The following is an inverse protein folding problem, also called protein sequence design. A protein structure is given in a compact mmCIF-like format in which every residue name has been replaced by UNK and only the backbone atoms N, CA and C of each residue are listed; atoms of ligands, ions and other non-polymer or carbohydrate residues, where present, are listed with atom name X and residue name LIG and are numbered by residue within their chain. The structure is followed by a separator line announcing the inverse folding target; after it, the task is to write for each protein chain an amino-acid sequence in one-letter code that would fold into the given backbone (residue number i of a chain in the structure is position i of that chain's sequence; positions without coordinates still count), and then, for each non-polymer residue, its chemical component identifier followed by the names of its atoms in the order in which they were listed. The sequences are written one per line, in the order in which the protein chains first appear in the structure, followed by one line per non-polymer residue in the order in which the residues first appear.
data_IF_699709996468
#
_entry.id   IF_699709996468
#
_cell.length_a   1.000
_cell.length_b   1.000
_cell.length_c   1.000
_cell.angle_alpha   90.00
_cell.angle_beta   90.00
_cell.angle_gamma   90.00
#
_symmetry.space_group_name_H-M   'P 1'
#
loop_
_entity.id
_entity.type
_entity.pdbx_description
1 polymer ?
#
# COMPACT_ATOMS: atom_id res chain seq x y z
N UNK A 1 2.47 1.86 -10.56
CA UNK A 1 3.73 0.97 -10.76
C UNK A 1 3.12 -0.45 -10.41
N UNK A 2 3.88 -1.32 -11.19
CA UNK A 2 4.39 -2.75 -11.31
C UNK A 2 4.86 -2.99 -10.42
N UNK A 3 4.99 -4.83 -9.77
CA UNK A 3 5.94 -5.18 -9.30
C UNK A 3 7.20 -5.09 -9.82
N UNK A 4 7.66 -5.18 -11.25
CA UNK A 4 8.35 -5.01 -12.05
C UNK A 4 9.06 -3.95 -11.65
N UNK A 5 8.52 -2.58 -12.23
CA UNK A 5 8.98 -1.16 -12.41
C UNK A 5 9.12 -1.01 -10.24
N UNK A 6 8.35 -1.28 -9.95
CA UNK A 6 9.19 -1.14 -8.08
C UNK A 6 10.53 -1.60 -8.04
N UNK A 7 11.30 -2.63 -8.64
CA UNK A 7 12.27 -2.78 -8.27
C UNK A 7 13.52 -2.42 -9.41
N UNK A 8 12.91 -1.84 -10.39
CA UNK A 8 13.63 -0.48 -11.32
C UNK A 8 13.39 0.51 -11.26
N UNK A 9 13.15 1.47 -10.11
CA UNK A 9 12.72 2.39 -9.93
C UNK A 9 13.83 3.10 -9.87
N UNK A 10 13.84 4.62 -10.76
CA UNK A 10 14.48 5.43 -10.85
C UNK A 10 15.39 5.95 -9.76
N UNK A 11 16.45 6.45 -9.43
CA UNK A 11 17.08 6.97 -7.73
C UNK A 11 16.28 8.31 -7.03
N UNK A 12 15.61 8.91 -8.13
CA UNK A 12 14.92 10.47 -7.98
C UNK A 12 13.35 10.13 -7.46
N UNK A 13 12.85 8.70 -7.83
CA UNK A 13 11.75 8.25 -7.75
C UNK A 13 12.06 7.34 -6.08
N UNK A 14 12.96 6.60 -6.15
CA UNK A 14 13.31 6.50 -4.88
C UNK A 14 13.42 6.97 -3.45
N UNK A 15 14.28 8.01 -3.67
CA UNK A 15 14.74 9.47 -2.89
C UNK A 15 12.87 9.66 -2.47
N UNK A 16 12.02 10.08 -2.97
CA UNK A 16 10.65 10.57 -3.18
C UNK A 16 10.09 9.87 -2.08
N UNK A 17 9.69 8.27 -2.55
CA UNK A 17 8.88 7.13 -2.20
C UNK A 17 9.86 6.88 -0.87
N UNK A 18 10.75 6.80 -0.61
CA UNK A 18 11.43 6.67 0.58
C UNK A 18 10.94 7.71 2.11
N UNK A 19 10.57 9.01 1.37
CA UNK A 19 10.26 10.38 2.30
C UNK A 19 8.97 10.15 2.71
N UNK A 20 8.31 9.80 1.56
CA UNK A 20 6.54 9.89 1.14
C UNK A 20 5.89 9.38 2.47
N UNK A 21 4.80 9.48 3.10
CA UNK A 21 3.94 8.84 3.88
C UNK A 21 2.47 8.74 3.25
N UNK A 22 1.67 7.95 4.01
CA UNK A 22 0.23 8.07 3.62
C UNK A 22 -0.44 7.01 2.98
N UNK A 23 -1.44 6.95 2.64
CA UNK A 23 -2.54 6.18 2.16
C UNK A 23 -2.23 5.47 0.61
N UNK A 24 -2.37 4.27 0.41
CA UNK A 24 -1.81 3.57 -0.81
C UNK A 24 -3.12 2.44 -1.19
N UNK A 25 -2.94 1.96 -2.38
CA UNK A 25 -3.48 1.08 -3.03
C UNK A 25 -2.69 0.11 -3.83
N UNK A 26 -3.03 -0.77 -3.09
CA UNK A 26 -2.78 -2.70 -4.30
C UNK A 26 -3.71 -3.11 -5.10
N UNK A 27 -3.28 -3.58 -6.20
CA UNK A 27 -4.08 -3.51 -6.74
C UNK A 27 -3.93 -5.03 -6.89
N UNK A 28 -4.64 -5.80 -6.79
CA UNK A 28 -4.45 -7.32 -7.39
C UNK A 28 -5.03 -7.48 -8.97
N UNK A 29 -4.13 -7.92 -9.69
CA UNK A 29 -5.08 -7.94 -11.09
C UNK A 29 -5.33 -8.95 -11.77
N UNK A 30 -4.94 -10.06 -10.91
CA UNK A 30 -6.15 -11.50 -10.90
C UNK A 30 -6.98 -11.21 -11.10
N UNK A 31 -7.83 -11.04 -9.75
CA UNK A 31 -9.25 -10.89 -9.69
C UNK A 31 -10.29 -9.17 -9.52
N UNK A 32 -9.20 -8.71 -10.00
CA UNK A 32 -9.81 -7.07 -9.39
C UNK A 32 -10.12 -6.69 -7.98
N UNK A 33 -9.77 -7.24 -7.08
CA UNK A 33 -9.56 -7.13 -5.74
C UNK A 33 -8.59 -6.38 -4.82
N UNK A 34 -8.47 -5.17 -4.24
CA UNK A 34 -7.84 -4.19 -3.87
C UNK A 34 -7.48 -4.19 -2.49
N UNK A 35 -6.37 -3.26 -1.82
CA UNK A 35 -6.27 -3.44 -0.23
C UNK A 35 -5.26 -1.45 -0.32
N UNK A 36 -5.65 -0.99 0.80
CA UNK A 36 -5.50 -0.19 1.32
C UNK A 36 -4.84 -0.32 2.37
N UNK A 37 -3.62 0.44 2.34
CA UNK A 37 -2.59 0.36 3.93
C UNK A 37 -2.53 2.37 3.65
N UNK A 38 -1.49 1.60 4.71
CA UNK A 38 -0.98 3.31 5.26
C UNK A 38 0.39 2.99 5.57
N UNK A 39 1.41 4.14 5.06
CA UNK A 39 2.70 4.69 6.01
C UNK A 39 2.75 5.24 7.11
N UNK A 40 3.08 5.89 7.82
CA UNK A 40 3.15 6.73 8.80
C UNK A 40 4.13 6.63 9.74
N UNK A 41 4.52 7.92 10.88
CA UNK A 41 6.11 7.56 11.49
C UNK A 41 7.11 7.45 10.86
N UNK A 42 7.97 6.79 11.35
CA UNK A 42 8.99 6.01 10.79
C UNK A 42 9.05 5.04 9.35
N UNK A 43 7.82 4.48 8.99
CA UNK A 43 6.86 4.02 8.06
C UNK A 43 7.27 4.77 6.51
N UNK A 44 7.93 4.38 5.35
CA UNK A 44 7.65 5.15 4.46
C UNK A 44 6.77 4.46 3.45
N UNK A 45 6.37 5.18 1.77
CA UNK A 45 5.74 4.57 1.22
C UNK A 45 6.70 3.25 0.45
N UNK A 46 8.04 3.67 0.30
CA UNK A 46 8.52 2.60 -0.52
C UNK A 46 9.24 1.42 0.25
N UNK A 47 9.69 1.84 1.55
CA UNK A 47 9.55 0.35 2.35
C UNK A 47 8.67 -0.49 2.99
N UNK A 48 7.88 0.42 2.76
CA UNK A 48 6.16 -0.55 2.70
C UNK A 48 5.96 -1.38 1.62
N UNK A 49 6.21 -0.59 0.10
CA UNK A 49 6.03 -1.42 -1.03
C UNK A 49 6.90 -2.67 -1.10
N UNK A 50 8.15 -2.35 -0.78
CA UNK A 50 9.48 -3.16 -1.40
C UNK A 50 8.72 -4.56 0.07
N UNK A 51 7.99 -4.63 0.96
CA UNK A 51 7.84 -5.46 2.22
C UNK A 51 7.05 -6.37 1.09
N UNK A 52 5.90 -5.63 0.76
CA UNK A 52 5.27 -6.41 -0.01
C UNK A 52 5.45 -7.18 -1.44
N UNK A 53 6.75 -6.30 -2.17
CA UNK A 53 7.32 -7.11 -3.18
C UNK A 53 7.86 -7.91 -3.20
N UNK A 54 8.96 -8.32 -1.99
CA UNK A 54 9.51 -9.62 -1.42
C UNK A 54 9.07 -10.40 -0.86
N UNK A 55 7.69 -9.76 0.26
CA UNK A 55 7.27 -11.34 1.16
C UNK A 55 5.76 -10.93 0.36
N UNK A 56 5.47 -10.31 -0.42
CA UNK A 56 4.02 -10.74 -0.88
C UNK A 56 3.03 -10.33 -0.02
N UNK A 57 2.83 -10.05 1.50
CA UNK A 57 2.01 -9.28 1.85
C UNK A 57 1.90 -8.98 3.32
N UNK A 58 3.05 -8.00 3.40
CA UNK A 58 3.45 -7.14 4.80
C UNK A 58 2.76 -7.64 5.95
N UNK A 59 2.39 -8.63 6.26
CA UNK A 59 1.92 -9.06 7.35
C UNK A 59 0.50 -9.88 7.23
N UNK A 60 -0.81 -9.39 5.99
CA UNK A 60 -1.73 -9.29 5.83
C UNK A 60 -2.17 -10.91 5.36
N UNK A 61 -2.70 -11.68 5.77
CA UNK A 61 -3.11 -12.91 5.86
C UNK A 61 -4.34 -13.33 4.53
N UNK A 62 -4.47 -12.30 4.17
CA UNK A 62 -5.31 -12.02 2.58
C UNK A 62 -4.86 -12.16 1.39
N UNK A 63 -3.51 -11.24 1.58
CA UNK A 63 -2.55 -10.80 0.29
C UNK A 63 -1.46 -11.99 0.59
N UNK A 64 -1.34 -12.98 1.74
CA UNK A 64 -0.50 -14.10 1.88
C UNK A 64 -0.55 -15.20 0.66
N UNK A 65 -1.41 -15.15 0.19
CA UNK A 65 -1.77 -16.50 -0.66
C UNK A 65 -1.86 -15.74 -2.20
N UNK A 66 -1.32 -14.88 -2.47
CA UNK A 66 -1.34 -13.83 -3.55
C UNK A 66 0.06 -13.90 -4.39
N UNK A 67 -0.15 -13.53 -5.88
CA UNK A 67 1.24 -13.12 -6.19
C UNK A 67 1.76 -11.95 -6.44
N UNK A 68 3.01 -11.28 -5.75
CA UNK A 68 3.50 -9.90 -5.80
C UNK A 68 3.15 -9.17 -7.43
N UNK A 69 3.54 -10.35 -8.38
CA UNK A 69 4.04 -10.07 -9.42
C UNK A 69 2.45 -9.50 -10.58
N UNK A 70 1.64 -9.70 -9.93
CA UNK A 70 0.51 -9.42 -10.26
C UNK A 70 -0.17 -8.06 -9.63
N UNK A 71 0.47 -7.38 -8.32
CA UNK A 71 0.28 -6.40 -7.46
C UNK A 71 0.34 -4.55 -8.56
N UNK A 72 -0.41 -4.03 -8.72
CA UNK A 72 -0.34 -2.41 -8.80
C UNK A 72 -0.48 -1.77 -7.84
N UNK A 73 0.84 -0.59 -7.53
CA UNK A 73 0.92 0.16 -6.44
C UNK A 73 0.48 1.62 -7.11
N UNK A 74 0.10 2.14 -6.03
CA UNK A 74 -0.35 3.77 -5.99
C UNK A 74 -0.56 4.29 -4.90
N UNK A 75 -0.24 5.48 -4.92
CA UNK A 75 -0.57 6.47 -3.91
C UNK A 75 -1.90 6.82 -3.77
N UNK A 76 -3.06 7.21 -3.23
CA UNK A 76 -3.97 7.78 -2.73
C UNK A 76 -4.21 9.09 -2.13
N UNK A 77 -3.25 9.01 -1.03
CA UNK A 77 -3.14 10.40 -0.41
C UNK A 77 -2.17 10.41 0.49
N UNK A 78 -0.97 11.84 0.30
CA UNK A 78 0.29 11.97 0.60
C UNK A 78 -0.28 12.44 1.95
N UNK A 79 0.39 12.00 3.46
CA UNK A 79 0.30 12.78 4.39
C UNK A 79 1.66 13.28 4.78
N UNK A 80 1.57 14.24 5.92
CA UNK A 80 2.84 15.17 6.55
C UNK A 80 3.81 14.11 7.05
N UNK A 81 4.50 13.95 7.41
CA UNK A 81 5.38 12.80 8.34
C UNK A 81 4.87 13.15 10.17
N UNK A 82 4.77 14.52 9.92
CA UNK A 82 4.02 14.95 11.50
C UNK A 82 2.91 14.61 12.12
N UNK A 83 1.60 14.00 10.76
CA UNK A 83 0.38 13.86 11.08
C UNK A 83 0.44 13.10 12.17
N UNK A 84 -0.84 12.83 13.40
CA UNK A 84 -1.08 12.26 14.21
C UNK A 84 -0.77 10.49 13.85
N UNK A 85 -0.63 9.62 14.07
CA UNK A 85 -1.00 8.22 13.74
C UNK A 85 -2.37 7.57 14.01
N UNK A 86 -3.16 8.12 14.23
CA UNK A 86 -4.37 8.05 14.79
C UNK A 86 -5.13 8.34 13.63
N UNK A 87 -4.70 10.16 12.93
CA UNK A 87 -5.55 10.24 12.33
C UNK A 87 -4.96 9.71 10.62
N UNK A 88 -4.00 9.34 10.50
CA UNK A 88 -3.36 8.53 9.59
C UNK A 88 -4.59 6.88 9.23
N UNK A 89 -4.61 6.23 10.55
CA UNK A 89 -5.74 5.62 10.21
C UNK A 89 -7.24 5.46 10.53
N UNK A 90 -7.73 6.87 10.81
CA UNK A 90 -8.60 7.58 10.25
C UNK A 90 -8.95 7.89 8.46
N UNK A 91 -8.08 7.95 7.94
CA UNK A 91 -8.03 8.22 6.56
C UNK A 91 -8.05 7.20 5.55
N UNK A 92 -6.93 6.15 6.54
CA UNK A 92 -6.87 5.05 6.02
C UNK A 92 -8.38 3.97 5.65
N UNK A 93 -8.88 3.85 7.02
CA UNK A 93 -10.60 3.34 7.30
C UNK A 93 -11.28 4.36 5.92
N UNK A 94 -11.39 5.60 6.18
CA UNK A 94 -12.19 6.58 5.35
C UNK A 94 -12.07 5.48 3.61
N UNK A 95 -10.60 5.78 3.29
CA UNK A 95 -10.59 5.08 1.99
C UNK A 95 -10.53 3.92 1.62
N UNK A 96 -10.68 2.42 2.54
CA UNK A 96 -11.53 0.94 3.08
C UNK A 96 -12.93 1.12 2.24
N UNK A 97 -13.70 2.04 2.77
CA UNK A 97 -14.89 2.21 2.46
C UNK A 97 -15.34 2.89 1.46
N UNK A 98 -15.00 3.72 0.66
CA UNK A 98 -14.55 4.26 -0.59
C UNK A 98 -14.69 3.44 -1.49
N UNK A 99 -13.48 2.14 -1.41
CA UNK A 99 -12.90 1.62 -2.43
C UNK A 99 -13.29 0.60 -1.98
N UNK A 100 -14.15 0.24 -1.11
CA UNK A 100 -15.07 -1.10 -0.99
C UNK A 100 -13.92 -2.24 -1.01
N UNK A 101 -12.40 -1.93 0.11
CA UNK A 101 -11.65 -2.94 0.17
C UNK A 101 -11.66 -4.08 1.08
N UNK A 102 -12.81 -4.01 2.14
CA UNK A 102 -13.02 -4.62 3.31
C UNK A 102 -13.93 -6.32 2.82
N UNK A 103 -12.95 -6.83 3.26
CA UNK A 103 -13.29 -8.48 2.80
C UNK A 103 -15.20 -8.64 3.40
N UNK A 104 -15.83 -9.39 2.14
CA UNK A 104 -15.15 -9.93 0.97
C UNK A 104 -14.87 -9.57 -0.42
N UNK A 105 -15.23 -8.39 0.04
CA UNK A 105 -15.13 -7.87 -1.48
C UNK A 105 -13.94 -7.07 -1.72
N UNK A 106 -12.94 -7.12 -0.83
CA UNK A 106 -11.40 -6.47 -1.14
C UNK A 106 -10.48 -7.05 0.25
N UNK A 107 -9.31 -6.86 -0.06
CA UNK A 107 -8.29 -7.78 0.58
C UNK A 107 -7.83 -7.09 2.04
N UNK A 108 -8.51 -5.68 2.64
CA UNK A 108 -8.92 -5.61 3.98
C UNK A 108 -9.74 -6.45 4.57
N UNK A 109 -8.95 -7.30 5.80
CA UNK A 109 -9.70 -7.89 6.97
C UNK A 109 -10.59 -7.15 7.68
N UNK A 110 -10.22 -6.06 8.07
CA UNK A 110 -10.87 -4.93 9.13
C UNK A 110 -10.38 -3.64 8.23
#
# INVERSE_FOLDING_TARGET
LTWEELQLLPVRWKSALSQWRGGYYIFDTSDGKGYVGSAYGESNLLGRWLNYAVRGHGGNSLLRKRRPRDFRFSIIQRVSPDLDPTDVIRLEGSWKRRLHTLAPYGLNEN
#
